data_IF_293244954436
#
_entry.id   IF_293244954436
#
_cell.length_a   1.000
_cell.length_b   1.000
_cell.length_c   1.000
_cell.angle_alpha   90.00
_cell.angle_beta   90.00
_cell.angle_gamma   90.00
#
_symmetry.space_group_name_H-M   'P 1'
#
loop_
_entity.id
_entity.type
_entity.pdbx_description
1 polymer ?
#
# COMPACT_ATOMS: atom_id res chain seq x y z
N UNK A 1 15.81 3.08 0.52
CA UNK A 1 14.11 3.61 0.88
C UNK A 1 14.26 4.90 1.50
N UNK A 2 14.06 4.50 2.75
CA UNK A 2 13.80 6.10 3.36
C UNK A 2 14.77 7.19 2.81
N UNK A 3 16.14 7.25 2.45
CA UNK A 3 16.33 8.33 2.13
C UNK A 3 15.99 9.00 0.80
N UNK A 4 15.48 8.19 0.11
CA UNK A 4 14.71 8.25 -1.75
C UNK A 4 13.56 9.42 -1.65
N UNK A 5 13.17 9.54 -0.30
CA UNK A 5 12.01 10.41 0.45
C UNK A 5 12.47 11.71 0.74
N UNK A 6 13.56 11.25 1.35
CA UNK A 6 14.43 12.97 2.40
C UNK A 6 15.51 12.66 1.19
N UNK A 7 15.84 13.59 0.00
CA UNK A 7 16.62 13.74 -0.59
C UNK A 7 17.95 14.18 0.24
N UNK A 8 17.06 15.42 0.78
CA UNK A 8 17.37 16.46 1.79
C UNK A 8 18.36 16.10 2.76
N UNK A 9 18.68 14.84 3.11
CA UNK A 9 19.02 14.63 3.93
C UNK A 9 18.45 14.41 5.73
N UNK A 10 17.49 15.40 5.71
CA UNK A 10 16.51 15.64 7.11
C UNK A 10 15.35 14.73 6.92
N UNK A 11 15.20 13.99 8.32
CA UNK A 11 14.10 13.25 8.03
C UNK A 11 12.28 14.08 8.21
N UNK A 12 12.35 14.05 7.41
CA UNK A 12 10.53 15.15 6.81
C UNK A 12 9.49 13.92 6.69
N UNK A 13 9.90 12.75 5.45
CA UNK A 13 8.56 12.03 5.54
C UNK A 13 9.22 10.92 5.85
N UNK A 14 8.10 10.01 6.65
CA UNK A 14 8.39 8.60 7.02
C UNK A 14 7.27 7.84 5.64
N UNK A 15 7.82 6.94 4.74
CA UNK A 15 7.15 6.51 3.96
C UNK A 15 6.44 5.42 4.25
N UNK A 16 5.18 5.29 4.22
CA UNK A 16 4.02 4.40 4.97
C UNK A 16 4.39 2.90 4.32
N UNK A 17 3.49 1.87 4.43
CA UNK A 17 3.66 0.67 4.56
C UNK A 17 3.14 0.34 2.75
N UNK A 18 2.11 1.29 2.06
CA UNK A 18 1.63 1.06 0.37
C UNK A 18 3.20 1.73 -0.01
N UNK A 19 4.03 2.84 0.47
CA UNK A 19 5.07 3.30 -0.69
C UNK A 19 6.24 2.00 -0.17
N UNK A 20 6.31 1.62 0.84
CA UNK A 20 7.50 0.60 0.80
C UNK A 20 7.25 -1.05 0.37
N UNK A 21 5.35 -0.89 -0.11
CA UNK A 21 5.35 -2.57 -0.96
C UNK A 21 5.62 -2.16 -2.26
N UNK A 22 5.69 -0.72 -2.71
CA UNK A 22 5.36 0.03 -4.17
C UNK A 22 7.27 -0.43 -4.44
N UNK A 23 7.72 0.27 -3.85
CA UNK A 23 9.32 -0.28 -3.97
C UNK A 23 9.85 -0.98 -3.61
N UNK A 24 9.40 -2.12 -3.46
CA UNK A 24 10.08 -3.60 -3.20
C UNK A 24 9.30 -4.64 -3.92
N UNK A 25 8.19 -4.60 -4.55
CA UNK A 25 7.23 -5.03 -5.76
C UNK A 25 8.27 -5.24 -7.39
N UNK A 26 8.10 -5.91 -8.10
CA UNK A 26 9.08 -6.58 -9.36
C UNK A 26 7.79 -6.09 -9.90
N UNK A 27 8.21 -5.71 -11.35
CA UNK A 27 6.99 -5.34 -12.37
C UNK A 27 6.04 -6.36 -12.65
N UNK A 28 5.70 -7.90 -12.15
CA UNK A 28 5.30 -8.60 -12.78
C UNK A 28 4.01 -8.63 -11.55
N UNK A 29 4.64 -8.00 -10.19
CA UNK A 29 3.42 -8.11 -8.92
C UNK A 29 2.32 -6.81 -8.90
N UNK A 30 1.41 -7.75 -8.73
CA UNK A 30 0.27 -6.81 -8.01
C UNK A 30 -0.33 -6.03 -6.75
N UNK A 31 -0.53 -4.64 -6.56
CA UNK A 31 -0.74 -4.21 -5.43
C UNK A 31 -2.19 -4.07 -5.19
N UNK A 32 -2.95 -4.78 -4.11
CA UNK A 32 -4.35 -4.11 -3.73
C UNK A 32 -4.37 -3.57 -2.10
N UNK A 33 -4.32 -1.74 -2.49
CA UNK A 33 -4.44 -1.47 -1.66
C UNK A 33 -5.74 -0.57 -1.23
N UNK A 34 -6.21 -1.34 0.60
CA UNK A 34 -7.64 -0.63 0.77
C UNK A 34 -7.30 1.05 2.07
N UNK A 35 -8.48 1.66 1.99
CA UNK A 35 -8.01 3.18 2.88
C UNK A 35 -9.87 3.13 3.07
N UNK A 36 -9.90 3.00 4.31
CA UNK A 36 -11.20 3.37 5.18
C UNK A 36 -11.76 4.87 5.22
N UNK A 37 -10.32 5.98 5.43
CA UNK A 37 -10.21 7.11 6.01
C UNK A 37 -11.04 8.38 4.39
N UNK A 38 -12.04 8.83 4.63
CA UNK A 38 -12.31 9.97 3.63
C UNK A 38 -11.23 10.66 2.82
N UNK A 39 -10.23 11.20 4.07
CA UNK A 39 -9.53 12.29 3.73
C UNK A 39 -7.98 11.48 3.15
N UNK A 40 -7.83 10.86 3.45
CA UNK A 40 -6.50 9.61 3.31
C UNK A 40 -6.54 8.87 1.57
N UNK A 41 -8.07 8.41 1.52
CA UNK A 41 -8.11 7.63 0.54
C UNK A 41 -7.70 8.24 -0.93
N UNK A 42 -7.74 9.83 -1.23
CA UNK A 42 -7.74 10.52 -2.19
C UNK A 42 -6.05 10.87 -2.16
N UNK A 43 -6.10 11.07 -1.38
CA UNK A 43 -4.02 10.98 -0.84
C UNK A 43 -3.69 10.11 -1.44
N UNK A 44 -3.88 8.55 -0.90
CA UNK A 44 -3.21 6.95 -1.27
C UNK A 44 -3.66 6.72 -3.02
N UNK A 45 -5.27 7.20 -3.49
CA UNK A 45 -5.22 6.89 -4.94
C UNK A 45 -4.17 7.87 -5.92
N UNK A 46 -3.90 8.81 -5.50
CA UNK A 46 -3.57 10.13 -5.94
C UNK A 46 -1.85 9.69 -6.32
N UNK A 47 -1.16 8.65 -5.02
CA UNK A 47 0.28 8.18 -4.71
C UNK A 47 0.17 7.25 -6.06
N UNK A 48 -0.84 6.38 -6.35
CA UNK A 48 -0.72 5.00 -7.53
C UNK A 48 -1.40 5.41 -8.56
N UNK A 49 -1.90 6.71 -8.91
CA UNK A 49 -2.50 6.74 -10.32
C UNK A 49 -1.98 6.26 -11.53
N UNK A 50 -0.69 6.09 -11.16
CA UNK A 50 0.36 6.00 -12.36
C UNK A 50 0.78 4.97 -12.66
N UNK A 51 0.78 4.18 -11.43
CA UNK A 51 1.19 2.83 -11.61
C UNK A 51 0.33 2.04 -11.53
N UNK A 52 -0.05 1.23 -12.96
CA UNK A 52 -1.10 -0.10 -13.11
C UNK A 52 -0.68 -1.23 -12.72
N UNK A 53 -0.02 -1.89 -11.71
CA UNK A 53 0.10 -2.37 -10.49
C UNK A 53 -0.50 -2.38 -9.69
N UNK A 54 -1.24 -0.98 -9.26
CA UNK A 54 -1.72 -0.77 -8.13
C UNK A 54 -3.26 -0.40 -8.58
N UNK A 55 -4.06 -1.04 -7.52
CA UNK A 55 -5.60 -1.00 -7.27
C UNK A 55 -6.16 -0.31 -5.67
N UNK A 56 -6.24 0.84 -5.76
CA UNK A 56 -6.46 1.93 -4.41
C UNK A 56 -8.26 1.54 -4.68
N UNK A 57 -8.52 1.14 -3.33
CA UNK A 57 -10.03 0.72 -3.27
C UNK A 57 -10.78 1.65 -1.84
N UNK A 58 -11.83 2.38 -1.57
CA UNK A 58 -12.05 2.68 -0.66
C UNK A 58 -12.98 1.80 0.15
N UNK A 59 -12.58 0.98 1.10
CA UNK A 59 -13.28 0.22 1.76
C UNK A 59 -12.45 -0.64 3.23
N UNK A 60 -13.66 -1.51 3.84
CA UNK A 60 -12.61 -2.39 5.17
C UNK A 60 -11.71 -2.84 4.63
N UNK A 61 -10.51 -3.09 4.63
CA UNK A 61 -9.95 -4.29 4.51
C UNK A 61 -10.01 -5.16 5.24
N UNK A 62 -10.69 -5.50 5.91
CA UNK A 62 -10.94 -6.52 7.41
C UNK A 62 -11.95 -7.29 6.24
N UNK A 63 -12.87 -6.95 5.54
CA UNK A 63 -14.25 -7.53 4.67
C UNK A 63 -13.36 -7.90 3.41
N UNK A 64 -12.19 -7.00 2.77
CA UNK A 64 -11.51 -7.67 1.50
C UNK A 64 -11.08 -8.70 2.05
N UNK A 65 -10.22 -8.79 3.10
CA UNK A 65 -9.08 -9.96 3.52
C UNK A 65 -10.15 -11.25 3.54
N UNK A 66 -11.32 -11.84 3.83
CA UNK A 66 -12.01 -12.71 4.21
C UNK A 66 -12.56 -13.10 2.79
N UNK A 67 -12.53 -12.37 1.74
CA UNK A 67 -13.02 -12.19 0.47
C UNK A 67 -12.02 -12.54 -0.51
N UNK A 68 -10.66 -12.38 -0.14
CA UNK A 68 -9.66 -12.17 -1.10
C UNK A 68 -8.61 -13.72 -1.08
N UNK A 69 -9.58 -14.30 0.14
CA UNK A 69 -8.51 -15.48 -0.04
C UNK A 69 -9.26 -17.12 -0.78
N UNK A 70 -8.19 -17.68 -1.13
CA UNK A 70 -7.06 -17.54 -1.37
C UNK A 70 -6.68 -16.17 -2.90
N UNK A 71 -5.45 -15.93 -2.72
CA UNK A 71 -4.68 -15.41 -3.53
C UNK A 71 -4.29 -16.43 -4.67
N UNK A 72 -4.45 -15.76 -6.11
CA UNK A 72 -4.05 -16.95 -7.00
C UNK A 72 -2.46 -16.74 -7.01
N UNK A 73 -1.46 -15.79 -6.38
CA UNK A 73 -0.48 -16.10 -6.49
C UNK A 73 0.14 -16.79 -4.84
N UNK A 74 0.02 -18.47 -4.28
CA UNK A 74 0.67 -18.36 -3.26
C UNK A 74 1.13 -17.81 -2.00
N UNK A 75 1.41 -16.37 -2.48
CA UNK A 75 2.77 -15.85 -1.85
C UNK A 75 2.05 -14.69 -1.15
N UNK A 76 2.40 -14.34 -0.03
CA UNK A 76 2.02 -12.89 0.89
C UNK A 76 2.15 -12.37 1.79
N UNK A 77 1.97 -10.63 2.03
CA UNK A 77 3.02 -10.39 3.04
C UNK A 77 2.62 -9.20 3.78
N UNK A 78 1.51 -8.93 4.83
CA UNK A 78 1.24 -8.57 5.64
C UNK A 78 1.58 -7.12 6.49
N UNK A 79 2.08 -5.78 6.09
CA UNK A 79 2.07 -5.11 7.76
C UNK A 79 1.54 -5.10 8.88
N UNK A 80 0.06 -5.34 8.93
CA UNK A 80 -0.82 -5.19 9.79
C UNK A 80 -0.47 -5.32 11.14
N UNK A 81 -0.58 -4.94 12.00
CA UNK A 81 -0.55 -4.78 13.40
C UNK A 81 -1.54 -3.68 14.08
N UNK A 82 -2.82 -4.89 14.43
CA UNK A 82 -3.92 -4.62 15.45
C UNK A 82 -3.51 -3.68 16.20
N UNK A 83 -3.81 -2.65 16.66
CA UNK A 83 -3.68 -2.02 17.81
C UNK A 83 -4.98 -2.50 18.89
N UNK A 84 -4.79 -2.80 20.01
CA UNK A 84 -5.39 -2.88 21.16
C UNK A 84 -6.13 -2.01 21.68
#
# INVERSE_FOLDING_TARGET
>A
MVKHFNRSGQLRYYPGSPLIARQLLREQDSLQLTELHPSDYPLLRSEFQKDSRARVEKSDGFQQLKAKLPPVSRRWFNPYRPAV
#
